data_IF_021440725036
#
_entry.id   IF_021440725036
#
_cell.length_a   1.000
_cell.length_b   1.000
_cell.length_c   1.000
_cell.angle_alpha   90.00
_cell.angle_beta   90.00
_cell.angle_gamma   90.00
#
_symmetry.space_group_name_H-M   'P 1'
#
loop_
_entity.id
_entity.type
_entity.pdbx_description
1 polymer ?
#
# COMPACT_ATOMS: atom_id res chain seq x y z
N UNK A 1 16.02 -22.48 -11.76
CA UNK A 1 15.90 -23.65 -11.88
C UNK A 1 14.68 -24.39 -12.74
N UNK A 2 13.68 -23.81 -12.29
CA UNK A 2 12.33 -23.95 -12.01
C UNK A 2 11.86 -22.60 -13.74
N UNK A 3 12.80 -21.63 -14.29
CA UNK A 3 12.30 -20.52 -15.39
C UNK A 3 11.52 -19.32 -14.63
N UNK A 4 11.77 -19.30 -13.33
CA UNK A 4 10.91 -18.07 -12.09
C UNK A 4 11.80 -17.58 -12.15
N UNK A 5 11.46 -15.52 -12.40
CA UNK A 5 12.03 -14.65 -12.10
C UNK A 5 11.30 -14.24 -10.70
N UNK A 6 12.43 -13.51 -10.14
CA UNK A 6 11.74 -12.85 -8.67
C UNK A 6 11.67 -11.63 -8.81
N UNK A 7 10.80 -10.87 -8.43
CA UNK A 7 10.47 -9.40 -8.18
C UNK A 7 10.28 -9.02 -5.96
N UNK A 8 11.04 -8.37 -6.13
CA UNK A 8 11.13 -8.10 -4.53
C UNK A 8 10.69 -6.49 -4.45
N UNK A 9 10.30 -6.51 -3.56
CA UNK A 9 9.46 -4.88 -2.71
C UNK A 9 10.15 -4.65 -2.16
N UNK A 10 10.44 -2.90 -2.59
CA UNK A 10 11.19 -1.79 -2.28
C UNK A 10 10.22 -0.84 -1.67
N UNK A 11 10.47 -0.90 -0.25
CA UNK A 11 9.60 0.52 0.36
C UNK A 11 10.67 1.37 0.53
N UNK A 12 10.28 2.75 -0.29
CA UNK A 12 10.77 4.10 -0.69
C UNK A 12 10.61 4.58 0.02
N UNK A 13 9.10 5.39 0.92
CA UNK A 13 8.28 5.91 1.24
C UNK A 13 8.90 6.49 2.44
N UNK A 14 9.61 5.02 3.65
CA UNK A 14 10.14 5.44 4.72
C UNK A 14 11.20 4.46 5.37
N UNK A 15 11.65 4.85 6.61
CA UNK A 15 12.50 3.52 7.35
C UNK A 15 11.83 3.31 8.35
N UNK A 16 12.26 2.20 9.21
CA UNK A 16 12.31 2.16 10.63
C UNK A 16 13.10 3.19 11.10
N UNK A 17 12.80 3.54 12.28
CA UNK A 17 12.91 4.57 13.43
C UNK A 17 14.56 3.89 14.02
N UNK A 18 14.59 2.60 13.85
CA UNK A 18 15.79 1.88 14.14
C UNK A 18 16.90 1.29 12.99
N UNK A 19 16.42 2.29 11.59
CA UNK A 19 17.63 1.96 10.45
C UNK A 19 18.82 2.85 11.26
N UNK A 20 19.82 2.34 10.60
CA UNK A 20 20.99 3.66 10.84
C UNK A 20 21.16 5.54 10.65
N UNK A 21 20.44 5.58 9.55
CA UNK A 21 20.29 6.67 9.11
C UNK A 21 19.70 7.04 10.48
N UNK A 22 18.35 6.90 10.62
CA UNK A 22 17.48 7.46 11.91
C UNK A 22 18.34 7.42 13.17
N UNK A 23 18.95 6.72 13.32
CA UNK A 23 19.77 6.79 14.75
C UNK A 23 20.81 7.62 14.44
N UNK A 24 21.72 7.76 13.33
CA UNK A 24 22.26 9.13 12.68
C UNK A 24 21.69 10.42 13.05
N UNK A 25 20.78 10.44 12.88
CA UNK A 25 20.11 11.72 12.60
C UNK A 25 19.49 12.52 14.29
N UNK A 26 19.30 11.01 14.56
CA UNK A 26 18.99 11.68 16.41
C UNK A 26 20.46 11.91 17.63
N UNK A 27 21.25 11.04 16.50
CA UNK A 27 22.45 11.18 17.05
C UNK A 27 23.51 12.64 17.25
N UNK A 28 22.67 13.39 16.09
CA UNK A 28 22.63 15.02 15.66
C UNK A 28 23.49 15.24 14.50
N UNK A 29 23.80 14.08 13.26
CA UNK A 29 24.16 14.11 12.31
C UNK A 29 23.03 14.94 11.21
N UNK A 30 23.59 16.02 10.73
CA UNK A 30 22.90 16.67 10.18
C UNK A 30 22.36 16.23 8.70
N UNK A 31 23.48 15.31 8.40
CA UNK A 31 23.42 14.93 7.34
C UNK A 31 22.21 14.05 6.51
N UNK A 32 22.61 13.41 7.78
CA UNK A 32 21.14 12.57 8.36
C UNK A 32 19.84 12.95 8.28
N UNK A 33 19.70 13.84 9.28
CA UNK A 33 18.55 14.77 9.98
C UNK A 33 17.95 15.18 8.15
N UNK A 34 18.87 15.52 7.68
CA UNK A 34 18.25 15.87 6.09
C UNK A 34 17.50 14.42 5.24
N UNK A 35 17.44 13.78 5.91
CA UNK A 35 17.32 12.72 4.62
C UNK A 35 16.05 12.08 5.59
N UNK A 36 15.49 12.78 6.32
CA UNK A 36 13.72 12.46 6.85
C UNK A 36 13.41 13.89 6.94
N UNK A 37 11.71 14.10 6.93
CA UNK A 37 10.69 15.21 7.20
C UNK A 37 11.10 15.17 8.35
N UNK A 38 11.73 16.21 8.86
CA UNK A 38 11.64 17.33 10.46
C UNK A 38 11.86 18.64 10.20
N UNK A 39 10.67 18.77 11.13
CA UNK A 39 10.14 20.29 11.25
C UNK A 39 9.59 20.76 12.71
N UNK A 40 10.00 22.09 12.86
CA UNK A 40 9.71 22.57 14.36
C UNK A 40 8.54 22.71 14.51
N UNK A 41 7.55 22.69 15.57
CA UNK A 41 6.31 22.88 15.70
C UNK A 41 5.93 24.49 15.21
N UNK A 42 4.50 24.86 15.46
CA UNK A 42 4.49 25.86 14.93
C UNK A 42 4.14 26.70 16.28
N UNK A 43 4.30 28.38 16.31
CA UNK A 43 4.98 29.37 16.40
C UNK A 43 4.05 29.20 17.83
N UNK A 44 2.43 28.81 17.89
CA UNK A 44 1.57 28.47 19.19
C UNK A 44 2.23 27.09 19.94
N UNK A 45 2.76 25.93 19.52
CA UNK A 45 3.22 24.86 19.60
C UNK A 45 3.06 24.04 19.27
N UNK A 46 1.46 23.95 18.59
CA UNK A 46 1.09 23.22 17.84
C UNK A 46 2.22 22.41 16.72
N UNK A 47 1.70 20.66 16.63
CA UNK A 47 2.13 20.06 15.41
C UNK A 47 2.73 20.72 14.29
N UNK A 48 3.40 20.69 13.00
CA UNK A 48 3.51 21.38 12.18
C UNK A 48 2.46 21.21 11.06
N UNK A 49 1.66 20.00 11.28
CA UNK A 49 0.66 19.96 10.13
C UNK A 49 -0.55 19.33 10.96
N UNK A 50 -1.53 19.19 10.75
CA UNK A 50 -2.61 18.85 11.51
C UNK A 50 -2.90 17.37 10.71
N UNK A 51 -1.94 16.52 9.84
CA UNK A 51 -2.31 15.61 9.02
C UNK A 51 -1.89 14.04 10.49
N UNK A 52 -2.97 13.07 9.80
CA UNK A 52 -3.25 12.15 9.92
C UNK A 52 -2.69 10.95 9.54
N UNK A 53 -2.03 9.86 10.83
CA UNK A 53 -1.50 8.78 10.00
C UNK A 53 -2.48 7.44 9.97
N UNK A 54 -2.02 7.25 8.36
CA UNK A 54 -2.96 6.24 7.87
C UNK A 54 -3.33 4.73 8.69
N UNK A 55 -2.27 5.03 9.68
CA UNK A 55 -2.82 3.94 10.86
C UNK A 55 -3.95 4.33 12.29
N UNK A 56 -4.43 5.69 11.97
CA UNK A 56 -4.61 6.57 13.24
C UNK A 56 -4.18 7.38 13.99
N UNK A 57 -4.43 8.06 14.38
CA UNK A 57 -3.76 9.41 15.45
C UNK A 57 -2.96 10.28 14.21
N UNK A 58 -2.02 11.33 14.95
CA UNK A 58 -1.36 12.35 14.20
C UNK A 58 -0.20 11.43 13.65
N UNK A 59 0.48 12.16 12.36
CA UNK A 59 1.20 11.92 11.34
C UNK A 59 2.88 12.38 12.14
N UNK A 60 2.80 12.88 13.02
CA UNK A 60 3.98 13.27 13.42
C UNK A 60 4.49 13.29 14.83
N UNK A 61 5.80 12.56 15.36
CA UNK A 61 5.97 12.27 16.38
C UNK A 61 7.36 12.97 16.75
N UNK A 62 7.40 13.19 18.34
CA UNK A 62 9.01 13.78 18.55
C UNK A 62 10.07 13.50 17.90
N UNK A 63 10.70 14.27 17.35
CA UNK A 63 12.59 14.25 17.08
C UNK A 63 13.33 13.58 18.11
N UNK A 64 13.34 12.77 19.24
CA UNK A 64 14.06 12.87 20.67
C UNK A 64 13.63 13.88 21.16
N UNK A 65 14.57 14.28 21.98
CA UNK A 65 14.44 15.71 23.21
C UNK A 65 14.72 16.67 22.18
N UNK A 66 15.07 17.32 20.49
CA UNK A 66 15.04 18.53 20.03
C UNK A 66 13.80 19.13 20.02
N UNK A 67 13.04 19.29 20.82
CA UNK A 67 11.33 19.92 20.31
C UNK A 67 11.45 19.92 19.13
N UNK A 68 12.09 19.14 18.18
CA UNK A 68 11.53 19.08 16.54
C UNK A 68 10.81 17.83 16.10
N UNK A 69 9.68 17.72 15.16
CA UNK A 69 8.66 16.83 15.00
C UNK A 69 9.18 15.60 13.85
N UNK A 70 9.60 14.73 13.19
CA UNK A 70 9.68 13.80 12.25
C UNK A 70 8.10 13.52 11.78
N UNK A 71 7.77 13.20 10.13
CA UNK A 71 6.68 12.95 9.67
C UNK A 71 6.57 10.95 9.86
N UNK A 72 5.45 10.95 9.91
CA UNK A 72 5.13 9.37 9.69
C UNK A 72 4.06 9.21 9.14
N UNK A 73 3.84 8.95 7.79
CA UNK A 73 2.36 8.69 7.01
C UNK A 73 1.98 7.49 7.89
N UNK A 74 2.63 6.65 8.05
CA UNK A 74 2.08 4.62 8.41
C UNK A 74 2.64 4.74 10.29
N UNK A 75 2.92 3.94 11.01
CA UNK A 75 3.41 3.89 12.29
C UNK A 75 4.27 4.59 12.66
N UNK A 76 4.31 4.88 13.84
CA UNK A 76 5.00 5.92 14.49
C UNK A 76 7.31 5.38 14.53
N UNK A 77 7.06 3.71 14.08
CA UNK A 77 8.62 3.64 14.27
C UNK A 77 8.56 3.43 12.17
N UNK A 78 8.08 4.19 11.61
CA UNK A 78 8.11 4.25 10.00
C UNK A 78 8.53 5.97 9.73
N UNK A 79 10.01 6.69 10.15
CA UNK A 79 9.87 7.70 9.73
C UNK A 79 10.12 7.97 8.10
N UNK A 80 9.08 9.12 7.76
CA UNK A 80 9.13 9.47 5.80
C UNK A 80 10.30 10.33 5.64
N UNK A 81 10.80 9.33 4.41
CA UNK A 81 12.33 10.34 3.47
C UNK A 81 11.76 11.35 3.00
N UNK A 82 12.76 12.35 3.03
CA UNK A 82 13.18 13.22 2.37
C UNK A 82 13.53 13.20 1.08
N UNK A 83 12.07 13.21 0.24
CA UNK A 83 12.91 12.70 -1.45
C UNK A 83 13.55 13.89 -2.37
N UNK A 84 13.48 14.97 -1.63
CA UNK A 84 13.97 16.47 -2.15
C UNK A 84 15.45 16.47 -1.74
N UNK A 85 15.83 15.62 -1.10
CA UNK A 85 17.11 15.34 -0.73
C UNK A 85 17.67 14.46 -1.94
N UNK A 86 18.73 15.25 -3.13
CA UNK A 86 19.05 14.17 -3.90
C UNK A 86 20.20 12.75 -3.37
N UNK A 87 20.41 13.51 -2.27
CA UNK A 87 21.70 12.28 -1.79
C UNK A 87 20.80 10.76 -1.30
N UNK A 88 19.35 10.98 -0.63
CA UNK A 88 18.40 10.12 -0.43
C UNK A 88 18.12 9.49 -1.62
N UNK A 89 17.82 10.34 -2.71
CA UNK A 89 17.99 9.40 -3.88
C UNK A 89 18.89 8.47 -4.42
N UNK A 90 19.97 8.78 -4.55
CA UNK A 90 21.14 8.22 -4.89
C UNK A 90 21.34 6.88 -3.73
N UNK A 91 21.15 6.75 -2.46
CA UNK A 91 21.25 6.19 -1.88
C UNK A 91 19.60 4.85 -2.19
N UNK A 92 19.12 4.89 -2.35
CA UNK A 92 17.85 4.42 -2.99
C UNK A 92 17.97 3.98 -4.24
N UNK A 93 18.53 4.73 -5.35
CA UNK A 93 18.92 3.97 -6.88
C UNK A 93 20.02 3.09 -6.43
N UNK A 94 21.39 2.94 -5.52
CA UNK A 94 22.40 1.96 -4.98
C UNK A 94 21.41 1.12 -4.38
N UNK A 95 20.86 0.93 -3.84
CA UNK A 95 19.44 -0.03 -3.17
C UNK A 95 19.19 -1.19 -4.34
N UNK A 96 18.11 -0.14 -5.95
CA UNK A 96 17.93 -0.60 -6.92
C UNK A 96 19.12 -1.86 -7.39
N UNK A 97 20.28 -1.01 -7.70
CA UNK A 97 21.25 -1.80 -8.36
C UNK A 97 22.15 -2.61 -8.04
N UNK A 98 21.84 -2.53 -6.57
CA UNK A 98 22.92 -3.85 -5.89
C UNK A 98 21.74 -5.27 -5.96
N UNK A 99 20.43 -4.83 -5.79
CA UNK A 99 19.49 -6.15 -6.35
C UNK A 99 19.31 -6.77 -7.71
N UNK A 100 19.86 -5.79 -9.02
CA UNK A 100 19.84 -5.57 -10.36
C UNK A 100 20.90 -6.50 -10.13
N UNK A 101 22.29 -6.39 -9.77
CA UNK A 101 23.52 -7.04 -10.21
C UNK A 101 23.60 -8.38 -9.68
N UNK A 102 22.29 -8.93 -8.36
CA UNK A 102 22.12 -9.87 -8.29
C UNK A 102 21.03 -10.93 -9.05
N UNK A 103 21.00 -9.42 -9.91
CA UNK A 103 19.73 -10.94 -11.28
C UNK A 103 18.35 -10.83 -10.77
N UNK A 104 17.95 -9.92 -10.21
CA UNK A 104 16.59 -9.32 -9.57
C UNK A 104 16.10 -8.96 -10.63
N UNK A 105 15.35 -9.38 -11.52
CA UNK A 105 14.18 -9.29 -12.11
C UNK A 105 12.82 -7.97 -12.29
N UNK A 106 12.56 -8.15 -11.00
CA UNK A 106 11.04 -7.54 -10.67
C UNK A 106 11.47 -6.59 -9.44
N UNK A 107 10.79 -5.34 -9.45
CA UNK A 107 10.01 -4.76 -8.64
C UNK A 107 9.12 -4.20 -8.42
N UNK A 108 8.25 -4.33 -6.80
CA UNK A 108 7.12 -3.30 -6.53
C UNK A 108 7.70 -2.46 -5.60
N UNK A 109 7.06 -1.16 -5.85
CA UNK A 109 7.43 -0.11 -5.06
C UNK A 109 5.99 -0.02 -4.31
N UNK A 110 6.48 0.54 -3.32
CA UNK A 110 5.16 0.18 -2.00
C UNK A 110 4.96 1.74 -1.76
N UNK A 111 4.19 1.83 -2.05
CA UNK A 111 3.48 3.34 -1.59
C UNK A 111 3.81 4.39 -2.65
N UNK A 112 4.42 4.39 -3.77
CA UNK A 112 5.23 5.16 -4.16
C UNK A 112 4.66 6.76 -4.77
N UNK A 113 3.36 7.13 -5.16
CA UNK A 113 2.71 7.78 -4.64
C UNK A 113 3.14 8.87 -4.01
N UNK A 114 3.41 8.42 -2.57
CA UNK A 114 3.48 9.47 -1.97
C UNK A 114 4.83 9.91 -1.62
N UNK A 115 5.75 9.69 -2.56
CA UNK A 115 7.03 10.10 -1.87
C UNK A 115 7.28 11.38 -2.34
N UNK A 116 6.38 12.01 -2.99
CA UNK A 116 6.51 13.78 -3.55
C UNK A 116 5.91 14.53 -2.90
N UNK A 117 6.02 15.12 -1.43
CA UNK A 117 5.78 15.58 -0.39
C UNK A 117 6.39 17.42 -0.60
N UNK A 118 5.56 18.15 -0.53
CA UNK A 118 5.62 19.95 -0.59
C UNK A 118 6.59 19.88 0.37
N UNK A 119 7.62 21.19 0.08
CA UNK A 119 8.77 21.70 1.13
C UNK A 119 7.44 22.64 1.90
N UNK A 120 7.06 23.33 1.50
CA UNK A 120 5.93 23.71 2.77
C UNK A 120 4.74 22.99 2.66
N UNK A 121 4.94 22.20 3.82
CA UNK A 121 3.99 21.40 4.39
C UNK A 121 2.53 22.38 4.41
N UNK A 122 1.41 22.16 4.58
CA UNK A 122 0.55 23.59 4.89
C UNK A 122 -0.41 22.21 5.78
N UNK A 123 -1.17 22.74 6.59
CA UNK A 123 -2.83 21.73 7.00
C UNK A 123 -3.75 21.70 6.57
N UNK A 124 -4.06 20.46 6.32
CA UNK A 124 -5.60 20.43 5.91
C UNK A 124 -6.63 20.41 6.00
N UNK A 125 -7.50 20.83 5.13
CA UNK A 125 -9.00 21.69 5.26
C UNK A 125 -10.29 20.71 4.96
N UNK A 126 -10.79 20.17 5.57
CA UNK A 126 -11.80 19.24 5.63
C UNK A 126 -11.21 17.67 4.80
N UNK A 127 -11.60 17.47 3.44
CA UNK A 127 -11.38 16.07 2.95
C UNK A 127 -10.12 15.88 2.39
N UNK A 128 -9.35 17.14 2.25
CA UNK A 128 -8.24 16.85 1.04
C UNK A 128 -7.06 16.81 1.47
N UNK A 129 -6.49 16.03 2.48
CA UNK A 129 -5.41 15.56 3.41
C UNK A 129 -4.46 14.72 2.00
N UNK A 130 -4.94 14.04 1.75
CA UNK A 130 -4.47 12.74 0.96
C UNK A 130 -4.36 13.59 -0.11
N UNK A 131 -4.66 14.73 -0.90
CA UNK A 131 -4.09 15.48 -2.04
C UNK A 131 -3.09 16.14 -2.01
N UNK A 132 -2.75 16.42 -0.35
CA UNK A 132 -1.64 17.13 -0.12
C UNK A 132 -0.13 16.34 -0.08
N UNK A 133 -0.03 15.18 -0.30
CA UNK A 133 1.17 14.52 -0.19
C UNK A 133 0.60 13.09 -1.37
N UNK A 134 -0.27 13.31 -2.18
CA UNK A 134 -0.22 11.92 -2.93
C UNK A 134 -0.43 12.47 -4.56
N UNK A 135 0.14 11.84 -5.38
CA UNK A 135 0.45 12.53 -6.91
C UNK A 135 0.64 13.31 -6.88
N UNK A 136 1.70 14.10 -6.73
CA UNK A 136 2.50 15.29 -6.42
C UNK A 136 3.02 15.01 -7.56
N UNK A 137 3.13 16.42 -8.39
CA UNK A 137 3.65 16.53 -10.02
C UNK A 137 5.27 16.06 -10.04
N UNK A 138 5.65 16.55 -9.08
CA UNK A 138 7.42 16.15 -8.41
C UNK A 138 7.46 14.72 -8.68
N UNK A 139 6.61 13.91 -8.11
CA UNK A 139 6.68 12.34 -8.24
C UNK A 139 7.53 11.39 -9.35
N UNK A 140 6.86 11.99 -10.18
CA UNK A 140 7.27 11.87 -12.11
C UNK A 140 8.46 12.29 -12.45
N UNK A 141 9.11 13.05 -11.75
CA UNK A 141 10.42 13.50 -12.03
C UNK A 141 11.36 12.66 -11.17
N UNK A 142 11.16 12.41 -9.88
CA UNK A 142 11.87 11.11 -9.22
C UNK A 142 11.73 9.82 -9.25
N UNK A 143 10.70 9.36 -10.23
CA UNK A 143 10.74 7.97 -11.07
C UNK A 143 10.97 7.99 -11.94
N UNK A 144 10.88 9.32 -13.01
CA UNK A 144 12.39 8.91 -14.24
C UNK A 144 13.47 8.97 -13.98
N UNK A 145 13.66 9.83 -12.77
CA UNK A 145 15.33 9.59 -12.25
C UNK A 145 15.64 8.63 -12.07
N UNK A 146 14.57 7.99 -11.11
CA UNK A 146 15.24 6.22 -10.50
C UNK A 146 15.22 5.16 -11.99
N UNK A 147 14.27 5.38 -12.52
CA UNK A 147 14.06 4.57 -13.91
C UNK A 147 15.28 4.43 -15.16
N UNK A 148 15.90 6.28 -15.19
CA UNK A 148 17.18 5.85 -16.27
C UNK A 148 18.51 5.63 -15.51
N UNK A 149 18.13 5.85 -13.67
CA UNK A 149 19.69 5.41 -13.11
C UNK A 149 19.92 4.30 -12.46
N UNK A 150 18.90 3.10 -12.73
CA UNK A 150 18.42 2.39 -12.23
C UNK A 150 18.15 0.99 -13.49
N UNK A 151 16.83 0.59 -13.38
CA UNK A 151 15.90 -0.58 -13.98
C UNK A 151 16.28 -0.12 -15.86
N UNK A 152 15.79 1.09 -16.00
CA UNK A 152 15.10 1.67 -17.41
C UNK A 152 16.10 1.80 -18.48
N UNK A 153 17.83 1.34 -18.12
CA UNK A 153 18.15 0.86 -19.18
C UNK A 153 18.91 -0.45 -19.42
N UNK A 154 18.21 -1.21 -18.87
CA UNK A 154 17.97 -3.04 -18.85
C UNK A 154 16.46 -3.64 -19.65
N UNK A 155 17.16 -4.95 -20.22
CA UNK A 155 16.13 -5.33 -21.27
C UNK A 155 15.44 -5.94 -20.05
N UNK A 156 13.76 -6.78 -20.04
CA UNK A 156 13.69 -7.62 -19.27
C UNK A 156 13.28 -7.36 -18.00
N UNK A 157 12.87 -6.41 -17.57
CA UNK A 157 12.98 -5.24 -16.04
C UNK A 157 11.72 -5.12 -16.29
N UNK A 158 11.19 -5.71 -15.02
CA UNK A 158 8.88 -5.64 -14.50
C UNK A 158 9.55 -4.92 -13.24
N UNK A 159 8.53 -3.36 -13.26
CA UNK A 159 8.61 -3.02 -12.56
C UNK A 159 6.60 -2.24 -11.90
N UNK A 160 6.22 -2.48 -11.02
CA UNK A 160 4.98 -1.83 -10.58
C UNK A 160 4.91 -0.86 -9.56
N UNK A 161 4.40 -0.17 -9.35
CA UNK A 161 4.29 0.63 -8.30
C UNK A 161 2.77 0.52 -7.48
N UNK A 162 2.58 0.73 -6.58
CA UNK A 162 1.51 0.33 -5.58
C UNK A 162 0.97 1.83 -5.36
N UNK A 163 -0.31 2.29 -5.74
CA UNK A 163 -0.76 3.24 -6.45
C UNK A 163 -1.80 3.94 -5.51
N UNK A 164 -1.77 4.38 -4.13
CA UNK A 164 -2.76 4.26 -3.13
C UNK A 164 -3.44 5.47 -3.17
N UNK A 165 -5.37 5.76 -3.39
CA UNK A 165 -6.24 6.69 -4.39
C UNK A 165 -5.63 7.10 -5.56
N UNK A 166 -5.17 7.10 -6.04
CA UNK A 166 -4.21 7.52 -7.84
C UNK A 166 -6.06 7.46 -8.44
N UNK A 167 -5.72 8.45 -9.11
CA UNK A 167 -6.92 8.58 -10.94
C UNK A 167 -6.24 7.86 -12.05
N UNK A 168 -6.89 7.35 -12.71
CA UNK A 168 -6.95 6.84 -14.10
C UNK A 168 -6.08 8.06 -14.91
N UNK A 169 -5.83 9.08 -15.02
CA UNK A 169 -5.01 9.95 -15.29
C UNK A 169 -4.11 9.78 -14.88
N UNK A 170 -3.64 9.51 -13.91
CA UNK A 170 -2.17 9.41 -12.93
C UNK A 170 -1.44 8.16 -13.41
N UNK A 171 -2.53 7.21 -13.08
CA UNK A 171 -2.33 5.71 -13.58
C UNK A 171 -1.44 5.97 -14.63
N UNK A 172 -2.63 6.54 -16.09
CA UNK A 172 -1.56 6.06 -17.47
C UNK A 172 -0.01 6.90 -16.92
N UNK A 173 0.14 8.23 -16.27
CA UNK A 173 1.32 8.18 -16.38
C UNK A 173 2.29 8.08 -15.86
N UNK A 174 2.05 7.12 -14.47
CA UNK A 174 3.22 6.35 -13.70
C UNK A 174 3.58 4.89 -14.86
N UNK A 175 2.50 4.56 -15.52
CA UNK A 175 2.71 2.93 -17.05
C UNK A 175 2.59 3.48 -18.16
N UNK A 176 2.68 4.41 -18.98
CA UNK A 176 2.54 4.87 -20.24
C UNK A 176 3.71 4.63 -20.29
N UNK A 177 4.61 3.31 -21.27
CA UNK A 177 5.74 3.43 -21.78
C UNK A 177 6.60 4.78 -22.36
N UNK A 178 5.78 5.80 -22.84
CA UNK A 178 6.93 6.25 -23.24
C UNK A 178 7.27 7.30 -22.26
N UNK A 179 6.67 7.04 -21.02
CA UNK A 179 7.11 7.97 -19.81
C UNK A 179 7.92 7.84 -19.26
N UNK A 180 8.82 6.54 -19.64
CA UNK A 180 9.92 6.07 -19.05
C UNK A 180 9.75 5.95 -17.27
N UNK A 181 8.82 5.44 -16.32
CA UNK A 181 8.43 5.30 -15.50
C UNK A 181 7.96 3.91 -15.11
N UNK A 182 7.34 3.37 -14.84
CA UNK A 182 7.02 2.25 -14.49
C UNK A 182 6.55 1.08 -15.36
N UNK A 183 6.49 0.13 -15.56
CA UNK A 183 5.61 -1.18 -16.18
C UNK A 183 4.46 -0.52 -15.97
N UNK A 184 3.58 -1.04 -14.66
CA UNK A 184 2.32 -1.21 -14.54
C UNK A 184 2.07 -0.17 -12.90
N UNK A 185 0.94 -0.21 -12.72
CA UNK A 185 0.34 0.19 -10.95
C UNK A 185 -0.82 -0.79 -10.64
N UNK A 186 -0.41 -0.65 -9.32
CA UNK A 186 -1.98 -1.16 -8.51
C UNK A 186 -2.92 0.11 -7.95
N UNK A 187 -3.83 -0.30 -8.46
CA UNK A 187 -4.94 0.75 -7.80
C UNK A 187 -5.49 -0.28 -6.51
N UNK A 188 -6.59 0.36 -5.89
CA UNK A 188 -7.09 0.06 -5.44
C UNK A 188 -8.50 0.12 -5.21
N UNK A 189 -9.64 1.08 -6.16
CA UNK A 189 -10.58 1.34 -6.24
C UNK A 189 -11.59 0.48 -6.20
N UNK A 190 -11.07 -0.80 -6.89
CA UNK A 190 -12.14 -1.81 -6.72
C UNK A 190 -12.14 -2.77 -5.50
N UNK A 191 -11.25 -2.22 -5.06
CA UNK A 191 -11.55 -3.21 -3.42
C UNK A 191 -11.92 -2.30 -2.27
N UNK A 192 -13.13 -1.01 -2.75
CA UNK A 192 -13.46 -0.55 -1.38
C UNK A 192 -14.88 0.17 -2.01
N UNK A 193 -15.39 -1.15 -2.85
CA UNK A 193 -16.84 -1.16 -2.82
C UNK A 193 -17.45 -1.64 -1.80
N UNK A 194 -17.16 -1.80 -0.66
CA UNK A 194 -17.67 -2.60 0.33
C UNK A 194 -17.73 -1.68 1.74
N UNK A 195 -17.07 -0.44 1.49
CA UNK A 195 -17.09 0.81 2.29
C UNK A 195 -18.16 1.76 2.28
N UNK A 196 -18.68 1.92 3.30
CA UNK A 196 -19.47 3.11 3.61
C UNK A 196 -19.14 4.77 3.87
N UNK A 197 -19.55 5.20 3.02
CA UNK A 197 -18.97 6.87 3.16
C UNK A 197 -17.65 7.27 3.40
N UNK A 198 -16.56 6.14 2.32
CA UNK A 198 -15.57 5.85 2.60
C UNK A 198 -14.58 5.09 3.80
N UNK A 199 -15.48 4.80 4.64
CA UNK A 199 -15.12 4.27 5.99
C UNK A 199 -14.80 2.44 5.82
N UNK A 200 -13.81 2.11 5.69
CA UNK A 200 -13.44 0.67 5.79
C UNK A 200 -14.12 0.30 6.98
N UNK A 201 -14.27 0.51 8.13
CA UNK A 201 -14.50 -0.55 9.41
C UNK A 201 -16.15 -0.68 9.12
N UNK A 202 -16.78 -1.07 8.33
CA UNK A 202 -18.32 -1.16 8.16
C UNK A 202 -18.89 -2.07 7.61
N UNK A 203 -20.09 -2.69 8.46
CA UNK A 203 -20.93 -4.03 7.99
C UNK A 203 -21.56 -3.77 6.31
N UNK A 204 -21.10 -2.64 5.56
CA UNK A 204 -21.65 -3.05 4.21
C UNK A 204 -21.22 -4.09 3.61
N UNK A 205 -22.20 -4.62 2.86
CA UNK A 205 -21.98 -5.65 1.82
C UNK A 205 -21.07 -4.77 0.40
N UNK A 206 -20.58 -5.20 -0.34
CA UNK A 206 -20.11 -5.04 -1.38
C UNK A 206 -21.10 -4.69 -2.63
N UNK A 207 -20.54 -3.34 -2.78
CA UNK A 207 -21.44 -2.65 -4.39
C UNK A 207 -21.44 -3.71 -5.65
N UNK A 208 -21.80 -4.49 -6.01
CA UNK A 208 -21.68 -5.03 -7.20
C UNK A 208 -21.18 -4.19 -8.84
N UNK A 209 -22.28 -2.95 -8.35
CA UNK A 209 -22.37 -1.88 -9.65
C UNK A 209 -21.05 -1.13 -9.92
N UNK A 210 -20.99 -1.16 -8.57
CA UNK A 210 -20.12 -0.18 -8.45
C UNK A 210 -18.96 -0.70 -9.11
N UNK A 211 -18.12 -1.95 -8.83
CA UNK A 211 -17.29 -2.60 -8.95
C UNK A 211 -16.94 -3.14 -10.41
N UNK A 212 -18.16 -3.13 -11.03
CA UNK A 212 -18.32 -3.18 -12.57
C UNK A 212 -18.38 -2.06 -13.18
N UNK A 213 -18.53 -0.74 -12.26
CA UNK A 213 -18.60 0.39 -13.45
C UNK A 213 -16.69 1.08 -13.02
N UNK A 214 -16.65 0.71 -11.93
CA UNK A 214 -14.76 0.98 -11.71
C UNK A 214 -13.86 -0.43 -12.56
N UNK A 215 -14.20 -1.54 -12.48
CA UNK A 215 -13.27 -2.23 -13.47
C UNK A 215 -13.25 -1.57 -15.12
N UNK A 216 -14.83 -1.39 -15.67
CA UNK A 216 -14.65 -0.90 -16.98
C UNK A 216 -14.17 0.34 -16.96
N UNK A 217 -14.54 1.69 -15.81
CA UNK A 217 -13.98 2.72 -16.11
C UNK A 217 -11.93 2.51 -16.47
N UNK A 218 -11.47 1.98 -15.34
CA UNK A 218 -10.13 1.23 -15.32
C UNK A 218 -9.22 1.01 -16.57
N UNK A 219 -10.21 -0.19 -17.07
CA UNK A 219 -9.80 -0.83 -18.19
C UNK A 219 -10.20 0.16 -19.63
N UNK A 220 -11.03 0.69 -19.59
CA UNK A 220 -11.30 1.71 -20.83
C UNK A 220 -10.19 2.93 -21.16
N UNK A 221 -10.21 3.60 -19.60
CA UNK A 221 -9.22 4.71 -19.48
C UNK A 221 -7.42 4.15 -19.72
N UNK A 222 -7.01 3.65 -19.12
CA UNK A 222 -5.92 2.74 -18.91
C UNK A 222 -5.87 2.30 -20.70
N UNK A 223 -6.23 1.79 -20.85
CA UNK A 223 -6.49 1.29 -22.48
C UNK A 223 -5.96 2.14 -23.84
N UNK A 224 -7.06 3.67 -23.41
CA UNK A 224 -6.90 4.66 -24.29
C UNK A 224 -5.76 5.41 -24.34
N UNK A 225 -5.30 5.53 -22.47
CA UNK A 225 -4.53 6.54 -22.22
C UNK A 225 -3.03 5.30 -22.73
N UNK A 226 -2.94 4.52 -23.12
CA UNK A 226 -1.81 3.52 -22.92
C UNK A 226 -0.68 3.28 -21.65
N UNK A 227 -1.74 3.24 -21.08
CA UNK A 227 -0.93 2.67 -19.75
C UNK A 227 -1.92 1.29 -18.93
N UNK A 228 -1.28 0.74 -18.10
CA UNK A 228 -0.90 -0.66 -18.01
C UNK A 228 -1.49 -0.93 -16.37
N UNK A 229 -2.41 -1.94 -16.36
CA UNK A 229 -3.01 -2.31 -14.90
C UNK A 229 -2.10 -3.48 -14.57
N UNK A 230 -1.78 -3.69 -12.97
CA UNK A 230 -1.50 -5.02 -12.48
C UNK A 230 -2.94 -5.59 -11.98
N UNK A 231 -3.43 -6.53 -12.16
CA UNK A 231 -4.82 -6.95 -11.79
C UNK A 231 -4.29 -7.65 -10.55
N UNK A 232 -5.55 -7.81 -9.44
CA UNK A 232 -5.45 -8.47 -8.58
C UNK A 232 -6.90 -8.32 -7.56
N UNK A 233 -7.36 -9.43 -6.66
CA UNK A 233 -8.43 -9.66 -6.12
C UNK A 233 -7.56 -9.89 -4.36
N UNK A 234 -6.48 -9.89 -4.18
CA UNK A 234 -5.64 -9.98 -2.72
C UNK A 234 -4.40 -9.33 -2.76
N UNK A 235 -4.27 -9.33 -1.58
CA UNK A 235 -2.67 -9.22 -1.35
C UNK A 235 -2.45 -9.21 0.60
N UNK A 236 -1.43 -8.47 0.83
CA UNK A 236 -0.96 -9.42 2.54
C UNK A 236 -1.80 -8.04 3.19
N UNK A 237 -2.73 -7.41 2.33
CA UNK A 237 -3.44 -6.08 3.21
C UNK A 237 -4.59 -5.78 3.07
N UNK A 238 -4.84 -6.77 2.02
CA UNK A 238 -6.79 -7.09 1.83
C UNK A 238 -7.47 -8.65 2.58
N UNK A 239 -8.45 -8.33 2.64
CA UNK A 239 -9.28 -10.00 2.94
C UNK A 239 -9.38 -10.76 2.14
N UNK A 240 -9.31 -11.99 2.38
CA UNK A 240 -9.63 -12.87 1.06
C UNK A 240 -10.66 -12.65 0.30
N UNK A 241 -10.44 -12.81 -1.19
CA UNK A 241 -11.61 -12.35 -1.91
C UNK A 241 -12.70 -13.19 -2.30
N UNK A 242 -11.95 -14.45 -1.86
CA UNK A 242 -13.09 -15.62 -1.93
C UNK A 242 -13.98 -15.22 -0.87
N UNK A 243 -14.04 -14.77 0.52
CA UNK A 243 -14.67 -14.05 1.39
C UNK A 243 -15.36 -12.84 1.32
N UNK A 244 -14.99 -12.41 0.50
CA UNK A 244 -15.44 -11.23 0.19
C UNK A 244 -16.63 -10.74 -0.85
N UNK A 245 -15.84 -11.70 -2.67
CA UNK A 245 -17.05 -11.22 -3.11
C UNK A 245 -17.63 -11.88 -3.79
N UNK A 246 -17.63 -13.42 -3.20
CA UNK A 246 -18.52 -14.36 -3.01
C UNK A 246 -19.08 -15.42 -1.91
N UNK A 247 -19.32 -16.53 -2.33
CA UNK A 247 -19.95 -17.43 -1.31
C UNK A 247 -19.22 -18.64 -1.04
N UNK A 248 -18.47 -18.81 -0.88
CA UNK A 248 -17.29 -20.24 -0.24
C UNK A 248 -18.19 -20.97 0.06
N UNK A 249 -18.47 -20.93 1.07
CA UNK A 249 -19.89 -21.68 1.75
C UNK A 249 -20.80 -22.61 0.96
N UNK A 250 -21.21 -22.28 0.13
CA UNK A 250 -22.22 -22.80 -0.95
C UNK A 250 -21.36 -22.91 -2.43
N UNK A 251 -20.63 -22.14 -2.71
CA UNK A 251 -20.31 -22.16 -4.29
C UNK A 251 -18.43 -22.32 -3.81
N UNK A 252 -17.70 -22.65 -3.36
CA UNK A 252 -16.11 -22.31 -3.10
C UNK A 252 -15.50 -22.78 -4.41
N UNK A 253 -16.13 -23.15 -5.57
CA UNK A 253 -15.36 -23.62 -6.75
C UNK A 253 -15.55 -22.72 -7.71
N UNK A 254 -17.18 -22.46 -7.98
CA UNK A 254 -17.28 -20.93 -8.73
C UNK A 254 -16.74 -19.88 -8.57
N UNK A 255 -16.95 -19.63 -7.30
CA UNK A 255 -16.49 -18.09 -6.07
C UNK A 255 -15.08 -18.33 -6.88
N UNK A 256 -14.37 -19.03 -6.71
CA UNK A 256 -13.10 -18.55 -6.96
C UNK A 256 -12.71 -18.85 -8.17
N UNK A 257 -13.18 -19.88 -9.09
CA UNK A 257 -13.41 -19.45 -10.71
C UNK A 257 -13.69 -18.29 -10.97
N UNK A 258 -15.08 -18.03 -10.77
CA UNK A 258 -15.16 -16.90 -11.04
C UNK A 258 -14.66 -15.52 -11.15
N UNK A 259 -13.91 -15.01 -9.96
CA UNK A 259 -12.59 -14.53 -9.40
C UNK A 259 -11.33 -14.09 -10.37
N UNK A 260 -10.69 -15.76 -10.34
CA UNK A 260 -9.64 -16.32 -11.18
C UNK A 260 -10.31 -15.70 -12.58
N UNK A 261 -11.20 -15.89 -13.33
CA UNK A 261 -12.00 -15.59 -14.70
C UNK A 261 -11.54 -14.37 -14.95
N UNK A 262 -12.38 -13.49 -13.88
CA UNK A 262 -12.32 -12.38 -13.71
C UNK A 262 -10.91 -11.25 -14.33
N UNK A 263 -10.09 -11.91 -13.06
CA UNK A 263 -9.02 -10.90 -14.04
C UNK A 263 -8.07 -11.21 -14.57
N UNK A 264 -7.96 -12.83 -14.79
CA UNK A 264 -7.32 -13.45 -15.83
C UNK A 264 -7.68 -12.49 -17.71
N UNK A 265 -9.04 -12.42 -17.46
CA UNK A 265 -9.43 -11.93 -18.90
C UNK A 265 -9.53 -10.60 -19.12
N UNK A 266 -8.93 -9.76 -18.41
CA UNK A 266 -8.86 -8.11 -18.28
C UNK A 266 -7.35 -7.81 -19.09
N UNK A 267 -7.55 -6.46 -19.61
CA UNK A 267 -6.05 -6.10 -19.89
C UNK A 267 -5.35 -5.67 -18.93
N UNK A 268 -4.46 -6.67 -18.47
CA UNK A 268 -3.23 -6.10 -17.08
C UNK A 268 -2.69 -7.41 -17.41
N UNK A 269 -1.60 -7.22 -16.07
CA UNK A 269 -0.82 -8.20 -15.70
C UNK A 269 -1.40 -8.74 -14.51
N UNK A 270 -1.99 -10.18 -14.44
CA UNK A 270 -2.50 -10.80 -13.09
C UNK A 270 -1.37 -10.93 -12.37
N UNK A 271 -1.87 -10.60 -10.55
CA UNK A 271 -1.17 -10.75 -9.44
C UNK A 271 -1.88 -11.86 -8.86
N UNK A 272 -1.64 -13.37 -8.84
CA UNK A 272 -1.76 -13.85 -7.71
C UNK A 272 -1.57 -13.94 -6.43
N UNK A 273 -1.93 -14.14 -4.98
CA UNK A 273 -1.58 -13.99 -4.17
C UNK A 273 -1.69 -15.45 -3.64
N UNK A 274 -1.04 -15.99 -2.79
CA UNK A 274 -0.83 -17.37 -2.22
C UNK A 274 -1.94 -17.37 -1.52
N UNK A 275 -2.25 -18.63 -1.91
CA UNK A 275 -3.51 -19.37 -1.14
C UNK A 275 -5.06 -19.20 -1.90
N UNK A 276 -4.78 -17.76 -3.05
CA UNK A 276 -5.99 -17.83 -3.69
C UNK A 276 -5.97 -19.12 -4.78
N UNK A 277 -4.93 -19.20 -5.16
CA UNK A 277 -5.29 -20.52 -6.36
C UNK A 277 -5.46 -21.99 -6.15
N UNK A 278 -5.85 -21.48 -4.49
CA UNK A 278 -6.51 -22.66 -3.90
C UNK A 278 -8.15 -22.22 -2.91
N UNK A 279 -8.25 -21.51 -3.82
CA UNK A 279 -9.38 -20.54 -3.11
C UNK A 279 -9.72 -20.28 -1.15
N UNK A 280 -8.62 -20.30 -0.78
CA UNK A 280 -8.13 -19.93 0.33
C UNK A 280 -9.26 -19.11 0.65
N UNK A 281 -10.09 -18.87 2.28
CA UNK A 281 -10.67 -18.21 2.47
C UNK A 281 -10.38 -17.34 4.23
N UNK A 282 -11.09 -16.38 4.60
CA UNK A 282 -11.06 -15.75 5.99
C UNK A 282 -11.06 -16.67 7.35
N UNK A 283 -10.06 -16.70 7.72
CA UNK A 283 -9.93 -17.32 9.26
C UNK A 283 -11.40 -17.10 10.16
N UNK A 284 -11.72 -18.15 10.78
CA UNK A 284 -12.76 -17.31 11.46
C UNK A 284 -12.33 -17.33 13.23
N UNK A 285 -12.25 -16.51 13.67
CA UNK A 285 -11.49 -16.23 14.53
C UNK A 285 -12.75 -15.42 15.82
N UNK A 286 -12.58 -15.90 16.27
CA UNK A 286 -14.07 -15.44 17.81
C UNK A 286 -13.17 -14.24 18.47
N UNK A 287 -12.42 -13.69 18.65
CA UNK A 287 -12.41 -12.95 19.74
C UNK A 287 -10.41 -12.15 18.91
N UNK A 288 -10.81 -10.39 19.34
CA UNK A 288 -9.67 -9.90 19.08
C UNK A 288 -8.16 -10.07 18.83
N UNK A 289 -8.07 -10.97 20.29
CA UNK A 289 -6.60 -11.21 20.87
C UNK A 289 -5.82 -12.23 19.63
N UNK A 290 -6.68 -13.15 18.75
CA UNK A 290 -5.84 -13.13 17.19
C UNK A 290 -6.08 -12.76 16.66
N UNK A 291 -5.76 -11.81 16.48
CA UNK A 291 -5.89 -10.54 15.96
C UNK A 291 -4.56 -9.85 16.01
N UNK A 292 -3.09 -9.63 15.27
CA UNK A 292 -2.23 -8.97 15.68
C UNK A 292 -1.92 -7.73 14.75
N UNK A 293 -2.48 -7.38 13.93
CA UNK A 293 -2.73 -6.41 13.40
C UNK A 293 -2.98 -5.37 14.25
N UNK A 294 -1.85 -4.34 14.53
CA UNK A 294 -2.55 -2.71 15.22
C UNK A 294 -3.52 -1.96 14.67
N UNK A 295 -3.93 -1.97 13.13
CA UNK A 295 -5.07 -1.12 12.57
C UNK A 295 -6.42 -1.99 12.90
N UNK A 296 -6.23 -3.77 13.38
CA UNK A 296 -7.97 -3.86 13.86
C UNK A 296 -8.05 -3.85 15.25
N UNK A 297 -6.84 -3.96 15.60
CA UNK A 297 -7.47 -3.80 17.10
C UNK A 297 -7.84 -2.23 17.51
N UNK A 298 -7.43 -1.03 16.95
CA UNK A 298 -7.31 0.28 16.60
C UNK A 298 -9.46 0.19 16.38
N UNK A 299 -9.84 -0.36 15.21
CA UNK A 299 -10.87 -0.46 14.61
C UNK A 299 -11.75 -0.56 15.26
N UNK A 300 -11.51 -2.10 16.32
CA UNK A 300 -12.34 -2.58 16.99
C UNK A 300 -12.51 -1.63 18.48
N UNK A 301 -11.74 -1.12 19.05
CA UNK A 301 -11.28 0.07 20.25
C UNK A 301 -12.43 0.83 19.60
N UNK A 302 -12.46 1.39 18.30
CA UNK A 302 -13.43 2.29 17.92
C UNK A 302 -14.79 1.83 17.90
N UNK A 303 -15.03 0.85 17.11
CA UNK A 303 -16.54 0.50 17.54
C UNK A 303 -17.07 0.36 18.72
N UNK A 304 -16.26 -0.47 19.56
CA UNK A 304 -16.66 -0.59 20.99
C UNK A 304 -17.32 0.99 21.59
N UNK A 305 -16.23 1.93 21.22
CA UNK A 305 -16.55 3.25 21.76
C UNK A 305 -17.69 4.02 20.85
N UNK A 306 -17.95 3.95 19.85
CA UNK A 306 -19.28 3.83 18.75
C UNK A 306 -20.63 3.27 19.63
N UNK A 307 -20.73 2.50 20.46
CA UNK A 307 -21.08 1.42 21.42
C UNK A 307 -21.75 0.06 20.93
N UNK A 308 -21.07 -0.66 19.40
CA UNK A 308 -21.18 -1.79 18.97
C UNK A 308 -20.99 -2.83 20.06
N UNK A 309 -21.60 -4.06 20.11
CA UNK A 309 -21.41 -5.32 20.72
C UNK A 309 -19.72 -5.51 20.57
N UNK A 310 -19.83 -6.72 21.33
CA UNK A 310 -18.49 -7.55 20.96
C UNK A 310 -18.59 -8.26 19.83
N UNK A 311 -19.59 -8.79 19.42
CA UNK A 311 -20.23 -9.78 18.14
C UNK A 311 -20.48 -9.23 17.31
N UNK A 312 -20.56 -7.59 17.26
CA UNK A 312 -21.11 -6.68 15.76
C UNK A 312 -19.91 -6.41 15.35
N UNK A 313 -18.80 -5.83 16.08
CA UNK A 313 -17.64 -5.40 16.47
C UNK A 313 -16.68 -6.64 15.46
N UNK A 314 -17.12 -7.53 15.84
CA UNK A 314 -15.96 -8.87 15.42
C UNK A 314 -16.41 -8.82 14.50
N UNK A 315 -17.47 -9.49 13.92
CA UNK A 315 -18.21 -9.45 12.41
C UNK A 315 -17.80 -8.92 11.64
N UNK A 316 -17.37 -7.44 11.84
CA UNK A 316 -17.20 -6.74 11.14
C UNK A 316 -15.60 -6.79 11.31
N UNK A 317 -14.60 -6.64 12.07
CA UNK A 317 -13.11 -7.15 12.09
C UNK A 317 -12.81 -8.75 10.79
N UNK A 318 -13.72 -9.64 11.48
CA UNK A 318 -13.46 -11.03 10.47
C UNK A 318 -14.21 -10.56 9.22
N UNK A 319 -14.18 -9.75 8.54
CA UNK A 319 -14.67 -9.70 7.17
C UNK A 319 -13.84 -8.87 6.77
N UNK A 320 -13.41 -7.51 7.53
CA UNK A 320 -12.12 -6.51 7.13
C UNK A 320 -10.78 -6.46 7.35
N UNK A 321 -10.55 -6.85 8.45
CA UNK A 321 -8.79 -7.24 8.55
C UNK A 321 -7.73 -8.03 7.54
N UNK A 322 -6.91 -7.24 7.91
CA UNK A 322 -5.48 -7.54 6.62
C UNK A 322 -5.56 -9.01 6.72
N UNK A 323 -4.97 -9.17 8.44
CA UNK A 323 -4.55 -10.65 9.20
C UNK A 323 -5.25 -11.57 8.08
N UNK A 324 -6.64 -11.36 7.49
CA UNK A 324 -7.13 -12.32 7.17
C UNK A 324 -6.55 -12.85 6.37
N UNK A 325 -5.28 -12.38 5.60
CA UNK A 325 -4.96 -12.95 4.05
C UNK A 325 -3.09 -13.42 4.86
N UNK A 326 -3.14 -12.87 6.02
CA UNK A 326 -1.90 -13.41 7.12
C UNK A 326 -1.56 -14.69 7.69
N UNK A 327 -2.45 -15.81 7.18
CA UNK A 327 -2.75 -17.09 7.31
C UNK A 327 -1.41 -18.00 6.98
N UNK A 328 -1.17 -18.94 7.80
CA UNK A 328 -0.37 -20.06 6.77
C UNK A 328 -0.38 -20.30 5.82
N UNK A 329 0.05 -20.84 4.73
CA UNK A 329 -0.62 -21.55 3.26
C UNK A 329 -1.02 -23.04 3.65
N UNK A 330 -2.31 -23.21 3.09
CA UNK A 330 -2.49 -24.50 3.17
C UNK A 330 -1.74 -25.41 2.17
N UNK A 331 -1.01 -26.07 2.24
CA UNK A 331 -0.08 -27.23 1.42
C UNK A 331 -0.29 -28.47 1.38
N UNK A 332 -1.65 -28.91 2.36
CA UNK A 332 -2.50 -30.25 1.65
C UNK A 332 -3.37 -30.41 2.41
N UNK A 333 -4.02 -31.71 2.69
CA UNK A 333 -5.37 -31.96 3.00
C UNK A 333 -5.19 -32.78 4.67
N UNK A 334 -4.12 -32.27 5.20
CA UNK A 334 -3.64 -32.74 6.64
C UNK A 334 -3.98 -32.45 7.74
N UNK A 335 -4.31 -32.60 9.19
CA UNK A 335 -5.05 -31.95 9.94
C UNK A 335 -4.37 -30.99 9.94
N UNK A 336 -2.86 -30.33 9.73
CA UNK A 336 -2.24 -29.01 10.43
C UNK A 336 -1.94 -28.72 8.59
N UNK A 337 -2.29 -29.13 7.54
CA UNK A 337 -2.17 -28.14 6.41
C UNK A 337 -1.10 -28.44 5.81
N UNK A 338 0.02 -29.16 6.04
CA UNK A 338 1.44 -29.87 5.83
C UNK A 338 2.78 -28.96 6.72
N UNK A 339 1.84 -28.64 7.82
CA UNK A 339 2.87 -28.05 9.03
C UNK A 339 3.02 -29.30 9.90
#
# INVERSE_FOLDING_TARGET
QHGIEIMFDMVFNHTSTTHEWFRKALAGDKEYQDYYIIRDPKEDGSLPTNWSSKFGGEAWAPFGDTGKYYLHLFDVTQADLNWRNPKVREELQKVVNFWLEKGIKGFRFDVLNLIGKDVALVDSEGSNEKSLYTDRPIVHEYIRELNQASFGTLEDIITVGEMSSTTVENGILYSNPDRNELSMIFSFHHLKVDYKDGEKWTDQPFDFLELKRILNEWQAGMSDGNGWNALFWNNHDQPRANSRFGDPERYPFETASMLAQTIHLLRGTPYIYQGEEIGMTNPDYDDISSYRDIESHNAYRELKLAGLTHQEAMRIIKQKSRDNSRTPMQWDSSRHAGF
#
